data_IF_164219132160
#
_entry.id   IF_164219132160
#
_cell.length_a   1.000
_cell.length_b   1.000
_cell.length_c   1.000
_cell.angle_alpha   90.00
_cell.angle_beta   90.00
_cell.angle_gamma   90.00
#
_symmetry.space_group_name_H-M   'P 1'
#
loop_
_entity.id
_entity.type
_entity.pdbx_description
1 polymer ?
#
# COMPACT_ATOMS: atom_id res chain seq x y z
N UNK A 1 2.38 6.88 -0.28
CA UNK A 1 3.10 5.47 -0.32
C UNK A 1 3.26 5.01 0.96
N UNK A 2 3.18 4.03 1.23
CA UNK A 2 3.51 3.69 3.23
C UNK A 2 4.22 3.46 3.54
N UNK A 3 5.35 3.04 2.28
CA UNK A 3 6.58 2.90 2.71
C UNK A 3 7.28 4.34 3.47
N UNK A 4 6.64 5.80 3.44
CA UNK A 4 7.03 6.41 4.49
C UNK A 4 6.45 6.65 5.62
N UNK A 5 5.83 5.72 6.01
CA UNK A 5 5.45 5.35 7.22
C UNK A 5 6.20 4.11 7.73
N UNK A 6 7.02 3.32 7.50
CA UNK A 6 7.79 2.36 7.92
C UNK A 6 7.13 1.02 7.39
N UNK A 7 6.34 1.00 6.28
CA UNK A 7 6.03 -0.64 5.84
C UNK A 7 7.05 -1.14 4.69
N UNK A 8 7.13 -2.17 4.66
CA UNK A 8 8.00 -2.99 3.63
C UNK A 8 7.84 -2.41 2.41
N UNK A 9 8.70 -2.09 1.04
CA UNK A 9 8.82 -1.87 -0.35
C UNK A 9 8.08 -3.14 -0.84
N UNK A 10 8.34 -4.38 -0.27
CA UNK A 10 7.81 -5.25 -0.34
C UNK A 10 6.60 -6.40 -0.14
N UNK A 11 5.62 -5.42 0.06
CA UNK A 11 4.39 -5.55 -0.16
C UNK A 11 3.47 -5.25 -1.24
N UNK A 12 2.39 -6.11 -1.22
CA UNK A 12 1.38 -6.02 -2.47
C UNK A 12 0.07 -5.32 -1.52
N UNK A 13 -0.32 -4.25 -1.89
CA UNK A 13 -1.48 -4.11 -1.54
C UNK A 13 -2.88 -4.40 -2.24
N UNK A 14 -3.73 -5.48 -1.52
CA UNK A 14 -5.04 -5.75 -2.22
C UNK A 14 -6.15 -4.93 -1.12
N UNK A 15 -6.79 -3.46 -2.15
CA UNK A 15 -7.84 -2.96 -1.74
C UNK A 15 -9.40 -3.76 -2.48
N UNK A 16 -9.68 -3.95 -1.09
CA UNK A 16 -11.36 -4.54 -1.68
C UNK A 16 -12.37 -3.06 -1.43
N UNK A 17 -12.79 -2.59 -2.57
CA UNK A 17 -14.24 -1.84 -1.90
C UNK A 17 -14.91 -2.54 -2.01
N UNK A 18 -15.87 -2.63 -0.87
CA UNK A 18 -17.57 -2.72 -0.53
C UNK A 18 -18.31 -2.04 -1.16
N UNK A 19 -18.04 -0.99 -1.87
CA UNK A 19 -19.51 -0.58 -2.89
C UNK A 19 -18.81 0.57 -3.63
N UNK A 20 -19.49 0.68 -4.51
CA UNK A 20 -19.28 1.13 -6.07
C UNK A 20 -18.33 2.02 -5.71
N UNK A 21 -17.04 2.24 -5.76
CA UNK A 21 -16.28 3.73 -6.27
C UNK A 21 -15.60 4.48 -6.79
N UNK A 22 -16.92 5.36 -7.50
CA UNK A 22 -16.58 6.60 -8.18
C UNK A 22 -16.17 8.48 -7.86
N UNK A 23 -15.63 8.66 -8.82
CA UNK A 23 -15.28 10.78 -8.58
C UNK A 23 -15.13 10.18 -7.38
N UNK A 24 -15.44 11.32 -6.30
CA UNK A 24 -14.53 11.83 -4.66
C UNK A 24 -14.89 10.89 -4.02
N UNK A 25 -15.24 9.84 -4.16
CA UNK A 25 -15.23 8.33 -3.57
C UNK A 25 -14.36 7.42 -3.73
N UNK A 26 -13.77 7.43 -5.08
CA UNK A 26 -12.83 7.08 -5.58
C UNK A 26 -11.25 7.20 -4.96
N UNK A 27 -10.23 5.96 -5.00
CA UNK A 27 -8.94 6.44 -3.97
C UNK A 27 -7.85 6.63 -5.52
N UNK A 28 -7.08 7.81 -5.17
CA UNK A 28 -6.21 7.92 -6.16
C UNK A 28 -5.17 7.28 -6.07
N UNK A 29 -3.92 6.76 -7.12
CA UNK A 29 -2.95 5.98 -7.63
C UNK A 29 -2.01 6.81 -8.26
N UNK A 30 -0.70 6.98 -8.25
CA UNK A 30 0.21 7.20 -8.95
C UNK A 30 0.73 6.42 -9.94
N UNK A 31 0.59 6.28 -11.11
CA UNK A 31 1.13 5.24 -12.24
C UNK A 31 2.66 5.18 -11.77
N UNK A 32 3.32 3.48 -12.11
CA UNK A 32 3.75 3.41 -11.67
C UNK A 32 5.53 4.03 -12.40
N UNK A 33 5.14 4.31 -13.46
CA UNK A 33 6.37 4.96 -14.42
C UNK A 33 6.27 6.59 -13.83
N UNK A 34 5.32 7.55 -13.34
CA UNK A 34 5.56 8.58 -12.77
C UNK A 34 5.85 8.40 -10.92
N UNK A 35 5.63 7.32 -10.54
CA UNK A 35 6.26 7.14 -9.19
C UNK A 35 7.72 6.75 -9.29
N UNK A 36 8.12 5.98 -10.21
CA UNK A 36 9.61 5.87 -10.78
C UNK A 36 10.34 7.27 -10.51
N UNK A 37 10.09 8.48 -11.62
CA UNK A 37 10.18 9.33 -11.31
C UNK A 37 10.63 10.43 -9.99
N UNK A 38 9.59 10.20 -9.08
CA UNK A 38 9.30 10.92 -7.75
C UNK A 38 10.30 10.19 -7.27
N UNK A 39 10.47 9.00 -6.73
CA UNK A 39 11.45 7.86 -5.84
C UNK A 39 12.95 8.02 -6.60
N UNK A 40 13.08 8.53 -7.90
CA UNK A 40 14.27 9.00 -8.21
C UNK A 40 15.39 10.44 -7.97
N UNK A 41 14.21 11.00 -7.20
CA UNK A 41 13.97 12.57 -7.17
C UNK A 41 13.66 13.02 -5.68
N UNK A 42 13.38 12.18 -4.78
CA UNK A 42 13.12 12.31 -3.63
C UNK A 42 13.81 12.62 -3.06
N UNK A 43 15.04 12.44 -2.61
CA UNK A 43 15.96 13.08 -1.77
C UNK A 43 16.82 13.92 -1.76
N UNK A 44 15.76 14.90 -3.64
CA UNK A 44 16.36 16.07 -3.74
C UNK A 44 15.00 17.58 -3.49
N UNK A 45 14.00 16.77 -2.94
CA UNK A 45 12.83 17.55 -2.76
C UNK A 45 12.42 17.31 -1.21
N UNK A 46 12.68 18.27 -0.14
CA UNK A 46 11.81 17.76 0.99
C UNK A 46 10.10 18.37 0.91
N UNK A 47 9.53 16.88 0.93
CA UNK A 47 8.20 17.05 0.48
C UNK A 47 7.70 16.83 1.82
N UNK A 48 7.90 17.69 2.69
CA UNK A 48 7.09 17.75 4.45
C UNK A 48 6.56 17.22 4.58
N UNK A 49 5.31 16.74 3.78
CA UNK A 49 3.47 16.02 4.16
C UNK A 49 2.98 15.78 3.23
N UNK A 50 1.94 15.09 3.07
CA UNK A 50 0.88 14.09 2.17
C UNK A 50 0.23 15.61 0.96
N UNK A 51 -0.04 16.82 2.06
CA UNK A 51 -0.76 17.66 0.82
C UNK A 51 0.29 18.52 0.03
N UNK A 52 1.88 18.66 0.49
CA UNK A 52 2.75 19.05 -1.21
C UNK A 52 2.94 17.83 -1.75
N UNK A 53 3.01 16.92 -1.15
CA UNK A 53 3.38 15.58 -2.25
C UNK A 53 2.12 15.70 -3.12
N UNK A 54 0.77 15.80 -2.50
CA UNK A 54 -0.54 15.81 -3.25
C UNK A 54 -0.80 16.74 -4.52
N UNK A 55 -0.16 17.85 -4.09
CA UNK A 55 -0.61 19.02 -4.90
C UNK A 55 0.84 18.87 -6.00
N UNK A 56 2.37 18.57 -5.72
CA UNK A 56 3.06 17.97 -6.94
C UNK A 56 2.59 16.66 -7.92
N UNK A 57 1.55 15.85 -7.39
CA UNK A 57 1.21 14.57 -7.85
C UNK A 57 -0.13 15.34 -8.27
N UNK A 58 -1.13 16.02 -8.51
CA UNK A 58 -2.39 15.81 -8.32
C UNK A 58 -2.90 15.36 -10.56
N UNK A 59 -1.75 16.37 -11.02
CA UNK A 59 -2.31 16.55 -12.33
C UNK A 59 -1.94 14.74 -13.21
N UNK A 60 -1.00 13.97 -12.09
CA UNK A 60 -0.43 12.48 -12.70
C UNK A 60 -1.07 11.27 -12.06
N UNK A 61 -1.83 11.97 -11.02
CA UNK A 61 -2.39 10.57 -10.65
C UNK A 61 -3.50 9.81 -11.52
N UNK A 62 -4.16 8.82 -11.02
CA UNK A 62 -5.62 8.35 -11.91
C UNK A 62 -6.41 8.06 -10.58
N UNK A 63 -7.32 8.21 -10.88
CA UNK A 63 -8.27 7.93 -9.62
C UNK A 63 -8.99 6.42 -10.25
N UNK A 64 -9.27 5.60 -9.20
CA UNK A 64 -9.60 4.19 -9.18
C UNK A 64 -10.89 4.34 -9.18
N UNK A 65 -11.80 3.98 -10.16
CA UNK A 65 -13.01 3.77 -10.34
C UNK A 65 -13.25 2.17 -9.99
N UNK A 66 -13.63 1.58 -9.41
CA UNK A 66 -14.13 -0.09 -8.73
C UNK A 66 -15.56 0.00 -8.34
N UNK A 67 -16.20 -0.95 -9.02
CA UNK A 67 -16.99 -1.30 -9.10
C UNK A 67 -17.49 -2.34 -7.89
N UNK A 68 -18.07 -2.57 -6.83
CA UNK A 68 -18.24 -3.76 -5.89
C UNK A 68 -18.21 -5.39 -6.53
N UNK A 69 -17.25 -5.93 -6.12
CA UNK A 69 -17.11 -7.52 -6.40
C UNK A 69 -15.97 -7.31 -7.29
N UNK A 70 -15.18 -6.08 -7.49
CA UNK A 70 -13.83 -5.91 -8.00
C UNK A 70 -12.75 -5.31 -6.98
N UNK A 71 -11.35 -5.51 -7.49
CA UNK A 71 -10.89 -5.43 -6.69
C UNK A 71 -9.33 -4.97 -7.00
N UNK A 72 -8.37 -4.44 -6.31
CA UNK A 72 -7.44 -3.07 -6.65
C UNK A 72 -6.08 -3.55 -6.30
N UNK A 73 -5.10 -4.22 -6.91
CA UNK A 73 -4.04 -4.97 -6.33
C UNK A 73 -2.86 -3.97 -7.28
N UNK A 74 -2.25 -3.45 -6.34
CA UNK A 74 -0.78 -2.43 -6.28
C UNK A 74 0.64 -2.44 -5.77
N UNK A 75 1.44 -2.19 -5.97
CA UNK A 75 2.50 -1.96 -5.18
C UNK A 75 2.32 -0.93 -3.96
N UNK A 76 2.83 -1.13 -2.76
CA UNK A 76 2.35 0.05 -1.69
C UNK A 76 3.36 1.15 -1.91
N UNK A 77 4.96 0.74 -2.71
CA UNK A 77 5.42 2.08 -3.07
C UNK A 77 4.86 3.11 -3.52
N UNK A 78 3.75 2.76 -4.61
CA UNK A 78 3.32 3.64 -5.09
C UNK A 78 2.30 4.59 -4.21
N UNK A 79 2.26 6.22 -4.81
CA UNK A 79 1.41 6.74 -4.00
C UNK A 79 0.38 6.90 -4.14
N UNK A 80 -0.54 6.83 -3.33
CA UNK A 80 -1.95 6.38 -3.22
C UNK A 80 -2.09 7.18 -2.22
N UNK A 81 -3.72 7.31 -1.87
CA UNK A 81 -4.71 7.86 -1.09
C UNK A 81 -5.87 8.15 -1.45
N UNK A 82 -6.92 9.21 -0.75
CA UNK A 82 -7.49 9.65 -0.66
C UNK A 82 -7.94 11.32 -0.46
N UNK A 83 -9.53 11.79 -1.31
CA UNK A 83 -9.50 13.03 -0.74
C UNK A 83 -11.21 13.44 -0.24
N UNK A 84 -11.37 14.22 0.20
CA UNK A 84 -13.07 14.25 0.52
C UNK A 84 -13.72 13.78 -0.32
N UNK A 85 -14.91 12.64 0.33
CA UNK A 85 -15.64 12.12 -0.22
C UNK A 85 -16.82 13.31 -0.39
N UNK A 86 -17.15 13.95 -1.27
CA UNK A 86 -18.45 14.28 -1.56
C UNK A 86 -19.66 14.04 -1.95
N UNK A 87 -19.79 12.44 -2.09
CA UNK A 87 -20.76 11.67 -2.55
C UNK A 87 -21.55 11.52 -1.62
N UNK A 88 -22.92 11.38 -2.00
CA UNK A 88 -23.96 10.82 -1.19
C UNK A 88 -23.81 10.01 0.09
N UNK A 89 -23.05 8.61 -0.84
CA UNK A 89 -22.98 7.57 0.10
C UNK A 89 -21.10 7.28 0.67
N UNK A 90 -21.54 6.87 1.80
CA UNK A 90 -20.59 6.57 2.44
C UNK A 90 -19.11 5.19 1.60
N UNK A 91 -18.11 5.41 1.60
CA UNK A 91 -16.94 4.62 1.18
C UNK A 91 -16.58 3.40 1.76
N UNK A 92 -17.10 2.27 2.13
CA UNK A 92 -16.77 1.21 2.60
C UNK A 92 -15.61 0.57 2.01
N UNK A 93 -14.36 0.09 2.09
CA UNK A 93 -13.48 -0.59 2.04
C UNK A 93 -12.42 -1.46 2.79
N UNK A 94 -12.01 -2.73 2.13
CA UNK A 94 -10.98 -3.24 3.10
C UNK A 94 -9.89 -3.29 2.86
N UNK A 95 -8.90 -3.55 3.37
CA UNK A 95 -7.61 -2.91 2.63
C UNK A 95 -6.29 -4.26 3.33
N UNK A 96 -6.18 -5.44 2.64
CA UNK A 96 -4.96 -6.46 2.69
C UNK A 96 -3.44 -6.42 2.34
N UNK A 97 -2.43 -6.43 2.90
CA UNK A 97 -1.64 -6.48 2.33
C UNK A 97 -0.30 -7.88 2.64
N UNK A 98 0.09 -8.33 1.05
CA UNK A 98 0.77 -9.65 1.22
C UNK A 98 2.42 -9.36 1.29
N UNK A 99 2.99 -10.57 1.30
CA UNK A 99 4.14 -10.21 0.73
C UNK A 99 5.07 -11.65 1.06
N UNK A 100 6.31 -11.85 0.60
CA UNK A 100 6.70 -12.98 0.50
C UNK A 100 7.24 -13.17 1.93
N UNK A 101 7.36 -14.10 2.96
CA UNK A 101 7.55 -14.46 4.15
C UNK A 101 9.18 -14.01 4.36
N UNK A 102 10.48 -14.60 3.11
CA UNK A 102 11.64 -14.21 3.36
C UNK A 102 11.93 -12.32 2.78
N UNK A 103 10.98 -12.19 2.02
CA UNK A 103 11.47 -10.73 1.97
C UNK A 103 11.74 -9.78 3.37
N UNK A 104 12.21 -8.99 2.96
CA UNK A 104 12.58 -7.71 3.90
C UNK A 104 11.32 -7.30 4.47
N UNK A 105 11.32 -7.04 6.39
CA UNK A 105 10.11 -6.59 7.20
C UNK A 105 11.08 -4.71 7.13
N UNK A 106 9.73 -4.37 7.18
CA UNK A 106 9.72 -2.96 7.80
C UNK A 106 9.59 -2.98 9.24
N UNK A 107 9.00 -2.24 9.31
CA UNK A 107 9.02 -1.85 11.11
C UNK A 107 7.67 -2.86 11.96
N UNK A 108 6.66 -3.42 10.89
CA UNK A 108 5.55 -4.38 10.89
C UNK A 108 6.33 -5.78 10.62
N UNK A 109 6.46 -6.46 11.52
CA UNK A 109 6.67 -7.84 11.83
C UNK A 109 5.63 -8.79 11.67
N UNK A 110 6.07 -9.93 11.28
CA UNK A 110 5.69 -11.38 11.46
C UNK A 110 5.09 -11.69 13.00
N UNK A 111 4.01 -11.85 13.43
CA UNK A 111 3.68 -12.54 14.47
C UNK A 111 2.57 -11.39 15.30
N UNK A 112 2.80 -10.00 14.60
CA UNK A 112 2.63 -8.92 15.11
C UNK A 112 1.18 -8.09 13.86
N UNK A 113 1.77 -7.61 13.20
CA UNK A 113 1.34 -7.25 12.22
C UNK A 113 0.92 -8.38 10.91
N UNK A 114 1.81 -9.04 10.33
CA UNK A 114 1.55 -10.22 9.60
C UNK A 114 1.15 -11.41 10.30
N UNK A 115 0.23 -12.27 9.62
CA UNK A 115 0.45 -13.76 10.05
C UNK A 115 0.33 -14.58 8.72
N UNK A 116 1.47 -15.31 9.06
CA UNK A 116 1.40 -16.43 7.85
C UNK A 116 0.09 -17.39 7.38
N UNK A 117 0.13 -17.49 5.94
CA UNK A 117 -0.96 -17.99 5.07
C UNK A 117 -1.08 -19.43 5.16
N UNK A 118 0.27 -19.86 4.82
CA UNK A 118 0.99 -21.31 4.35
C UNK A 118 2.51 -21.35 4.99
N UNK A 119 2.62 -22.38 5.69
CA UNK A 119 4.13 -22.45 5.85
C UNK A 119 4.13 -24.35 5.35
N UNK A 120 4.95 -24.41 4.96
CA UNK A 120 5.52 -25.36 5.21
C UNK A 120 6.19 -26.08 6.78
N UNK A 121 6.23 -27.50 6.49
CA UNK A 121 7.00 -27.69 7.88
C UNK A 121 8.19 -27.30 8.64
N UNK A 122 8.88 -27.00 7.36
CA UNK A 122 10.41 -26.66 7.34
C UNK A 122 10.61 -24.95 7.93
N UNK A 123 10.10 -24.36 7.29
CA UNK A 123 9.71 -23.43 7.89
C UNK A 123 9.37 -22.79 8.46
N UNK A 124 8.11 -23.40 9.54
CA UNK A 124 8.16 -23.23 10.51
C UNK A 124 9.20 -23.66 11.42
N UNK A 125 9.67 -24.96 11.44
CA UNK A 125 11.08 -25.10 12.08
C UNK A 125 11.71 -23.95 11.71
N UNK A 126 12.27 -23.55 11.02
CA UNK A 126 13.25 -22.33 11.33
C UNK A 126 13.24 -21.28 11.25
N UNK A 127 11.93 -20.58 11.35
CA UNK A 127 11.30 -19.57 12.09
C UNK A 127 11.48 -19.24 13.42
N UNK A 128 11.55 -20.60 14.12
CA UNK A 128 11.38 -20.92 15.69
C UNK A 128 12.67 -21.29 15.83
N UNK A 129 13.77 -21.20 15.02
CA UNK A 129 15.07 -21.97 15.43
C UNK A 129 15.95 -20.84 16.35
N UNK A 130 16.52 -21.20 17.40
CA UNK A 130 17.22 -20.44 18.30
C UNK A 130 18.49 -21.02 18.16
N UNK A 131 19.54 -19.94 17.70
CA UNK A 131 21.04 -20.55 17.68
C UNK A 131 21.45 -20.69 19.08
N UNK A 132 22.23 -22.06 19.57
CA UNK A 132 22.89 -21.95 20.90
C UNK A 132 23.76 -21.01 21.12
N UNK A 133 23.40 -20.74 22.46
CA UNK A 133 24.05 -19.58 22.82
C UNK A 133 25.31 -20.23 23.23
#
# INVERSE_FOLDING_TARGET
ADTWSGDSPYETVVWLPLVDCYKTKAMYLLPPKETKKIVENFSKKKLDNSEKLYNNIKKKVKWMEINYGQVLIFDQAMPHGNRVNCEKETRWSFNCRFKSLFSPYGDKKIGEFFQPITMKPITKKAISFKFPK
#
